data_IF_461856980428
#
_entry.id   IF_461856980428
#
_cell.length_a   1.000
_cell.length_b   1.000
_cell.length_c   1.000
_cell.angle_alpha   90.00
_cell.angle_beta   90.00
_cell.angle_gamma   90.00
#
_symmetry.space_group_name_H-M   'P 1'
#
loop_
_entity.id
_entity.type
_entity.pdbx_description
1 polymer ?
#
# COMPACT_ATOMS: atom_id res chain seq x y z
N UNK A 1 -7.66 0.97 27.10
CA UNK A 1 -7.87 0.08 25.94
C UNK A 1 -9.25 -1.02 26.68
N UNK A 2 -10.20 -0.95 26.36
CA UNK A 2 -11.29 -1.78 27.17
C UNK A 2 -11.91 -2.64 25.90
N UNK A 3 -12.03 -3.92 25.67
CA UNK A 3 -12.46 -4.58 24.30
C UNK A 3 -13.88 -4.91 24.55
N UNK A 4 -14.78 -4.32 23.57
CA UNK A 4 -16.41 -3.85 23.65
C UNK A 4 -16.76 -5.19 23.44
N UNK A 5 -15.96 -5.99 21.97
CA UNK A 5 -16.45 -7.11 21.35
C UNK A 5 -15.51 -7.80 20.68
N UNK A 6 -16.23 -8.98 20.52
CA UNK A 6 -15.90 -9.90 19.49
C UNK A 6 -16.45 -10.11 18.70
N UNK A 7 -16.24 -10.07 17.13
CA UNK A 7 -17.02 -10.57 15.97
C UNK A 7 -16.21 -11.52 15.56
N UNK A 8 -17.11 -12.89 15.13
CA UNK A 8 -16.69 -13.45 14.92
C UNK A 8 -17.78 -13.67 13.13
N UNK A 9 -16.32 -13.65 11.90
CA UNK A 9 -16.75 -13.88 10.34
C UNK A 9 -17.21 -15.10 10.20
N UNK A 10 -18.10 -16.06 10.09
CA UNK A 10 -18.56 -16.58 9.53
C UNK A 10 -19.88 -16.47 8.16
N UNK A 11 -19.87 -17.49 7.37
CA UNK A 11 -20.54 -16.91 6.21
C UNK A 11 -22.30 -16.14 6.12
N UNK A 12 -22.95 -16.44 7.44
CA UNK A 12 -24.31 -16.00 7.42
C UNK A 12 -24.08 -14.36 7.81
N UNK A 13 -22.51 -14.09 8.66
CA UNK A 13 -22.71 -12.56 9.23
C UNK A 13 -22.02 -11.59 7.55
N UNK A 14 -21.81 -12.45 6.75
CA UNK A 14 -21.24 -10.96 5.57
C UNK A 14 -22.50 -11.16 4.84
N UNK A 15 -22.38 -9.54 4.25
CA UNK A 15 -23.71 -9.07 3.90
C UNK A 15 -23.21 -8.91 2.15
N UNK A 16 -23.61 -9.60 0.76
CA UNK A 16 -23.43 -9.18 0.05
C UNK A 16 -24.03 -7.57 -0.07
N UNK A 17 -25.29 -7.47 0.36
CA UNK A 17 -25.99 -5.85 0.63
C UNK A 17 -25.49 -5.15 1.01
N UNK A 18 -25.07 -3.76 1.32
CA UNK A 18 -24.32 -2.47 1.45
C UNK A 18 -25.20 -1.13 0.86
N UNK A 19 -24.88 -0.08 1.65
CA UNK A 19 -25.54 1.29 1.01
C UNK A 19 -24.35 1.40 -0.04
N UNK A 20 -25.01 1.74 -1.80
CA UNK A 20 -24.10 1.24 -3.16
C UNK A 20 -23.92 2.94 -2.84
N UNK A 21 -24.24 3.81 -2.10
CA UNK A 21 -23.80 5.36 -2.29
C UNK A 21 -22.51 5.14 -1.46
N UNK A 22 -22.20 4.61 -0.59
CA UNK A 22 -20.65 4.76 0.09
C UNK A 22 -19.45 4.88 -0.72
N UNK A 23 -19.80 4.10 -2.13
CA UNK A 23 -18.83 4.01 -2.80
C UNK A 23 -18.83 5.08 -4.52
N UNK A 24 -20.18 5.68 -4.62
CA UNK A 24 -20.51 6.71 -5.93
C UNK A 24 -19.86 7.57 -5.64
N UNK A 25 -19.08 8.23 -6.81
CA UNK A 25 -18.63 9.46 -7.29
C UNK A 25 -17.73 9.62 -6.72
N UNK A 26 -16.39 8.65 -5.99
CA UNK A 26 -15.36 8.61 -5.13
C UNK A 26 -14.13 9.14 -6.29
N UNK A 27 -13.07 9.97 -6.01
CA UNK A 27 -12.04 10.78 -6.65
C UNK A 27 -10.82 11.01 -5.44
N UNK A 28 -9.68 10.80 -5.68
CA UNK A 28 -8.75 10.99 -5.59
C UNK A 28 -8.92 12.68 -5.03
N UNK A 29 -8.16 13.18 -3.97
CA UNK A 29 -8.07 14.45 -3.78
C UNK A 29 -6.38 14.72 -3.94
N UNK A 30 -6.06 15.62 -4.67
CA UNK A 30 -5.22 15.83 -5.44
C UNK A 30 -3.79 16.70 -4.42
N UNK A 31 -4.52 17.59 -3.54
CA UNK A 31 -3.71 17.94 -2.47
C UNK A 31 -2.99 17.18 -0.91
N UNK A 32 -2.20 17.10 -0.73
CA UNK A 32 -1.95 16.63 0.92
C UNK A 32 -1.65 17.77 1.68
N UNK A 33 -2.86 17.72 2.78
CA UNK A 33 -2.32 18.43 3.83
C UNK A 33 -1.25 17.91 4.70
N UNK A 34 0.21 18.83 5.06
CA UNK A 34 1.37 17.81 5.38
C UNK A 34 1.01 17.57 7.51
N UNK A 35 -0.21 17.97 7.86
CA UNK A 35 -0.48 18.19 8.96
C UNK A 35 -2.05 17.89 9.76
N UNK A 36 -2.10 16.65 10.45
CA UNK A 36 -3.07 16.36 10.86
C UNK A 36 -4.18 17.35 11.56
N UNK A 37 -4.06 18.26 12.17
CA UNK A 37 -4.38 19.23 12.67
C UNK A 37 -5.08 20.09 11.40
N UNK A 38 -4.85 20.60 10.53
CA UNK A 38 -4.77 20.97 9.18
C UNK A 38 -5.92 20.19 8.54
N UNK A 39 -5.63 18.77 8.85
CA UNK A 39 -6.81 17.95 8.25
C UNK A 39 -8.37 18.20 8.92
N UNK A 40 -7.69 18.02 10.45
CA UNK A 40 -9.04 18.29 10.90
C UNK A 40 -10.16 19.83 10.95
N UNK A 41 -9.22 20.69 10.78
CA UNK A 41 -9.92 21.99 10.82
C UNK A 41 -10.46 22.17 9.10
N UNK A 42 -10.08 21.56 8.31
CA UNK A 42 -10.03 21.82 6.67
C UNK A 42 -11.95 20.74 6.83
N UNK A 43 -11.50 19.33 7.35
CA UNK A 43 -12.43 18.53 6.79
C UNK A 43 -13.34 18.64 7.76
N UNK A 44 -13.65 19.45 9.10
CA UNK A 44 -14.78 18.88 10.11
C UNK A 44 -16.27 18.99 9.70
N UNK A 45 -16.32 20.11 8.95
CA UNK A 45 -17.50 20.36 8.07
C UNK A 45 -18.02 19.64 6.79
N UNK A 46 -16.67 18.70 6.30
CA UNK A 46 -17.36 18.05 4.94
C UNK A 46 -17.87 16.52 4.90
N UNK A 47 -18.85 16.11 6.24
CA UNK A 47 -19.32 15.25 5.91
C UNK A 47 -18.27 13.79 6.08
N UNK A 48 -17.48 13.54 6.89
CA UNK A 48 -16.34 12.71 6.45
C UNK A 48 -16.42 11.10 7.04
N UNK A 49 -16.23 10.31 6.49
CA UNK A 49 -16.27 9.12 6.88
C UNK A 49 -15.39 7.73 6.27
N UNK A 50 -15.08 7.22 7.11
CA UNK A 50 -14.44 6.22 6.90
C UNK A 50 -14.79 4.56 6.22
N UNK A 51 -14.01 4.34 5.22
CA UNK A 51 -13.67 2.81 4.86
C UNK A 51 -12.72 2.11 5.19
N UNK A 52 -13.06 0.67 5.98
CA UNK A 52 -11.87 -0.19 5.67
C UNK A 52 -12.21 -1.35 5.28
N UNK A 53 -11.62 -1.58 3.93
CA UNK A 53 -11.61 -2.93 3.72
C UNK A 53 -10.57 -4.35 4.37
N UNK A 54 -10.84 -4.93 4.75
CA UNK A 54 -9.82 -6.09 5.01
C UNK A 54 -9.80 -7.06 4.37
N UNK A 55 -8.28 -7.47 3.58
CA UNK A 55 -8.04 -8.11 2.36
C UNK A 55 -7.45 -9.39 2.65
N UNK A 56 -8.43 -10.65 2.19
CA UNK A 56 -7.14 -11.91 2.56
C UNK A 56 -7.06 -12.24 1.70
N UNK A 57 -5.92 -13.18 1.42
CA UNK A 57 -5.15 -13.43 0.23
C UNK A 57 -5.89 -14.45 -0.67
N UNK A 58 -5.89 -14.58 -1.88
CA UNK A 58 -6.60 -15.45 -2.85
C UNK A 58 -6.18 -16.69 -2.49
N UNK A 59 -7.40 -17.39 -2.80
CA UNK A 59 -7.22 -18.79 -2.53
C UNK A 59 -5.87 -19.24 -3.61
N UNK A 60 -4.94 -20.27 -2.38
CA UNK A 60 -4.25 -20.69 -3.43
C UNK A 60 -4.45 -21.33 -5.32
N UNK A 61 -5.96 -21.81 -5.38
CA UNK A 61 -6.38 -22.40 -6.18
C UNK A 61 -7.06 -22.08 -7.17
N UNK A 62 -6.79 -20.30 -6.93
CA UNK A 62 -7.65 -19.51 -7.53
C UNK A 62 -6.33 -18.77 -8.74
N UNK A 63 -5.30 -18.50 -8.27
CA UNK A 63 -4.20 -18.34 -9.04
C UNK A 63 -3.90 -18.23 -10.44
N UNK A 64 -4.23 -19.48 -10.44
CA UNK A 64 -4.36 -19.85 -11.91
C UNK A 64 -5.42 -19.97 -12.94
N UNK A 65 -6.41 -19.22 -12.20
CA UNK A 65 -7.76 -19.06 -12.73
C UNK A 65 -7.80 -17.57 -13.52
N UNK A 66 -8.47 -17.58 -14.82
CA UNK A 66 -8.34 -16.01 -15.53
C UNK A 66 -9.48 -15.18 -14.89
N UNK A 67 -10.38 -15.82 -14.16
CA UNK A 67 -11.47 -15.13 -14.10
C UNK A 67 -10.99 -14.66 -12.18
N UNK A 68 -9.91 -14.50 -11.73
CA UNK A 68 -9.69 -14.37 -10.27
C UNK A 68 -8.41 -13.70 -10.58
N UNK A 69 -7.83 -13.99 -11.38
CA UNK A 69 -6.13 -13.38 -11.51
C UNK A 69 -5.79 -13.32 -13.21
N UNK A 70 -5.23 -11.88 -13.43
CA UNK A 70 -4.57 -11.86 -14.55
C UNK A 70 -3.15 -11.99 -14.28
N UNK A 71 -2.07 -12.16 -15.66
CA UNK A 71 -0.63 -12.52 -15.66
C UNK A 71 -0.60 -10.82 -16.20
N UNK A 72 0.58 -10.12 -15.60
CA UNK A 72 1.14 -9.04 -15.36
C UNK A 72 2.81 -9.52 -15.93
N UNK A 73 3.55 -8.74 -16.88
CA UNK A 73 4.62 -9.11 -17.35
C UNK A 73 5.44 -7.66 -16.78
N UNK A 74 6.72 -8.04 -15.59
CA UNK A 74 7.34 -7.41 -15.15
C UNK A 74 8.72 -7.36 -15.88
N UNK A 75 8.99 -6.26 -16.35
CA UNK A 75 10.48 -5.95 -17.08
C UNK A 75 11.36 -6.41 -15.96
N UNK A 76 12.27 -6.90 -16.47
CA UNK A 76 13.31 -7.68 -15.34
C UNK A 76 15.02 -6.88 -16.04
N UNK A 77 15.81 -7.43 -15.32
CA UNK A 77 17.23 -6.65 -16.11
C UNK A 77 17.24 -7.79 -16.91
N UNK A 78 18.01 -7.62 -18.34
CA UNK A 78 18.65 -8.33 -19.40
C UNK A 78 19.59 -9.36 -18.71
N UNK A 79 19.90 -10.56 -19.13
CA UNK A 79 20.94 -11.31 -18.82
C UNK A 79 22.86 -10.68 -18.74
N UNK A 80 22.42 -9.96 -19.34
CA UNK A 80 23.92 -9.19 -19.37
C UNK A 80 24.31 -7.94 -18.53
N UNK A 81 23.28 -7.61 -18.07
CA UNK A 81 23.31 -6.56 -16.58
C UNK A 81 23.09 -7.57 -15.38
N UNK A 82 22.49 -8.86 -15.19
CA UNK A 82 22.74 -9.28 -14.17
C UNK A 82 23.75 -10.30 -14.50
N UNK A 83 24.69 -10.42 -15.14
CA UNK A 83 25.88 -10.62 -15.09
C UNK A 83 26.96 -10.15 -14.58
N UNK A 84 26.78 -8.70 -14.88
CA UNK A 84 27.77 -7.44 -14.32
C UNK A 84 27.70 -7.47 -12.73
N UNK A 85 26.33 -7.05 -12.40
CA UNK A 85 26.29 -7.22 -11.20
C UNK A 85 26.36 -8.48 -10.61
N UNK A 86 26.93 -9.17 -10.67
CA UNK A 86 26.78 -10.71 -10.12
C UNK A 86 28.68 -10.68 -9.81
N UNK A 87 29.32 -10.40 -11.12
CA UNK A 87 30.70 -10.31 -10.43
C UNK A 87 31.24 -9.08 -9.62
N UNK A 88 30.41 -7.82 -9.60
CA UNK A 88 30.11 -6.88 -8.78
C UNK A 88 30.51 -7.27 -7.45
N UNK A 89 29.47 -7.65 -7.23
CA UNK A 89 28.84 -8.54 -5.76
C UNK A 89 29.35 -10.09 -5.83
N UNK A 90 30.45 -10.76 -6.24
CA UNK A 90 31.61 -11.59 -6.36
C UNK A 90 32.63 -11.48 -6.16
N UNK A 91 32.99 -10.04 -6.44
CA UNK A 91 34.42 -9.17 -6.07
C UNK A 91 33.90 -8.52 -4.46
N UNK A 92 33.16 -8.15 -4.17
CA UNK A 92 33.07 -7.14 -3.09
C UNK A 92 32.39 -7.48 -2.22
N UNK A 93 31.40 -8.77 -2.18
CA UNK A 93 30.53 -9.17 -1.46
C UNK A 93 29.10 -8.24 -0.78
N UNK A 94 28.41 -8.96 -0.51
CA UNK A 94 27.27 -8.11 -0.49
C UNK A 94 27.27 -6.85 0.57
N UNK A 95 28.06 -6.78 1.65
CA UNK A 95 28.33 -5.38 2.09
C UNK A 95 28.67 -4.59 1.80
N UNK A 96 30.24 -4.71 1.60
CA UNK A 96 30.57 -3.60 1.04
C UNK A 96 30.25 -3.44 -0.87
N UNK A 97 30.04 -4.17 -1.67
CA UNK A 97 29.28 -4.12 -2.87
C UNK A 97 27.99 -3.13 -2.72
N UNK A 98 27.10 -3.41 -1.55
CA UNK A 98 25.88 -2.83 -1.44
C UNK A 98 26.41 -1.18 -1.02
N UNK A 99 27.11 -1.14 -0.43
CA UNK A 99 27.66 0.33 0.05
C UNK A 99 28.37 1.27 -1.15
N UNK A 100 28.85 0.54 -1.98
CA UNK A 100 29.78 1.07 -3.57
C UNK A 100 28.77 1.47 -3.97
N UNK A 101 27.55 0.11 -4.18
CA UNK A 101 26.50 0.64 -5.46
C UNK A 101 25.85 1.86 -4.78
N UNK A 102 25.11 2.03 -3.32
CA UNK A 102 24.91 3.60 -2.88
C UNK A 102 25.65 4.39 -3.48
N UNK A 103 26.85 4.92 -3.25
CA UNK A 103 27.31 5.66 -3.93
C UNK A 103 27.29 6.00 -4.96
N UNK A 104 27.21 4.81 -5.85
CA UNK A 104 26.95 5.18 -7.57
C UNK A 104 25.42 5.77 -7.41
N UNK A 105 24.53 5.14 -6.78
CA UNK A 105 22.70 6.06 -7.05
C UNK A 105 23.12 6.81 -6.80
N UNK A 106 23.65 7.92 -5.69
CA UNK A 106 23.79 8.95 -5.21
C UNK A 106 24.61 10.19 -6.42
N UNK A 107 26.16 9.49 -7.11
CA UNK A 107 26.85 9.95 -8.13
C UNK A 107 25.70 10.29 -9.32
N UNK A 108 24.79 9.28 -9.67
CA UNK A 108 24.20 9.53 -10.64
C UNK A 108 22.50 10.30 -10.30
N UNK A 109 22.11 10.20 -9.67
CA UNK A 109 20.76 10.83 -9.60
C UNK A 109 20.62 12.01 -9.69
N UNK A 110 21.73 12.94 -9.78
CA UNK A 110 21.41 13.93 -9.97
C UNK A 110 21.45 14.51 -11.64
N UNK A 111 21.75 13.49 -12.48
CA UNK A 111 22.32 13.34 -13.98
C UNK A 111 20.97 12.55 -14.14
N UNK A 112 20.28 11.66 -14.04
CA UNK A 112 18.94 10.97 -14.09
C UNK A 112 17.61 11.79 -13.60
N UNK A 113 17.71 12.84 -12.95
CA UNK A 113 16.50 13.69 -12.93
C UNK A 113 16.62 15.02 -13.66
N UNK A 114 18.10 15.45 -14.10
CA UNK A 114 18.28 16.31 -15.44
C UNK A 114 17.68 15.77 -16.72
N UNK A 115 17.76 14.79 -17.03
CA UNK A 115 17.77 14.39 -18.26
C UNK A 115 15.88 13.28 -17.96
N UNK A 116 15.47 14.11 -17.27
CA UNK A 116 13.70 14.00 -16.95
C UNK A 116 13.15 12.14 -16.98
N UNK A 117 14.53 11.54 -16.41
CA UNK A 117 14.30 9.70 -15.84
C UNK A 117 14.07 9.35 -16.95
N UNK A 118 14.44 9.17 -18.40
CA UNK A 118 14.25 8.85 -19.42
C UNK A 118 14.97 6.94 -19.42
N UNK A 119 15.57 7.39 -18.89
CA UNK A 119 16.04 5.41 -18.69
C UNK A 119 15.94 5.29 -16.87
N UNK A 120 15.99 3.81 -16.60
CA UNK A 120 15.76 3.71 -15.09
C UNK A 120 17.71 3.88 -14.68
N UNK A 121 17.88 4.44 -13.17
CA UNK A 121 18.70 4.90 -12.40
C UNK A 121 20.05 4.26 -12.63
N UNK A 122 19.68 2.32 -13.07
CA UNK A 122 20.50 1.78 -12.66
C UNK A 122 20.98 1.26 -14.42
N UNK A 123 20.57 2.00 -15.09
CA UNK A 123 21.50 1.65 -16.42
C UNK A 123 22.73 2.69 -16.58
N UNK A 124 22.27 3.74 -15.75
CA UNK A 124 23.69 4.94 -16.00
C UNK A 124 24.86 3.98 -15.19
N UNK A 125 24.52 3.15 -14.00
CA UNK A 125 25.56 2.09 -13.02
C UNK A 125 26.09 1.30 -14.16
N UNK A 126 24.79 0.33 -14.54
CA UNK A 126 25.28 -0.47 -15.15
C UNK A 126 26.83 -0.03 -16.48
N UNK A 127 26.13 0.60 -18.05
CA UNK A 127 26.63 1.28 -18.63
C UNK A 127 28.08 2.38 -18.35
N UNK A 128 28.45 3.41 -16.81
CA UNK A 128 29.56 3.79 -16.84
C UNK A 128 30.13 3.18 -15.33
N UNK A 129 29.73 2.22 -14.11
CA UNK A 129 30.54 1.46 -13.46
C UNK A 129 30.91 0.28 -14.25
N UNK A 130 29.87 -0.63 -14.35
CA UNK A 130 30.03 -2.16 -14.12
C UNK A 130 30.83 -2.70 -15.47
N UNK A 131 29.77 -2.15 -16.37
CA UNK A 131 30.50 -2.66 -18.20
C UNK A 131 31.70 -2.42 -17.65
N UNK A 132 32.75 -1.00 -17.83
CA UNK A 132 34.22 -0.90 -17.90
C UNK A 132 34.82 -1.90 -17.50
N UNK A 133 34.52 -2.58 -16.40
CA UNK A 133 35.17 -3.31 -15.33
C UNK A 133 34.88 -5.27 -15.56
N UNK A 134 33.69 -5.18 -16.03
CA UNK A 134 33.32 -6.81 -15.61
C UNK A 134 32.90 -7.21 -17.23
N UNK A 135 33.21 -6.59 -18.43
CA UNK A 135 32.29 -6.65 -19.60
C UNK A 135 33.44 -8.08 -20.00
N UNK A 136 34.84 -7.84 -20.14
CA UNK A 136 35.82 -8.83 -20.30
C UNK A 136 35.64 -10.24 -19.77
N UNK A 137 35.32 -10.25 -18.50
CA UNK A 137 34.91 -11.47 -17.48
C UNK A 137 33.40 -11.69 -18.37
N UNK A 138 32.08 -11.28 -18.93
CA UNK A 138 31.23 -11.92 -19.41
C UNK A 138 31.69 -12.45 -20.67
N UNK A 139 32.23 -11.96 -21.59
CA UNK A 139 32.59 -11.84 -22.87
C UNK A 139 33.65 -13.31 -22.51
N UNK A 140 34.40 -13.18 -22.24
CA UNK A 140 35.25 -14.93 -22.28
C UNK A 140 34.43 -16.07 -21.69
N UNK A 141 33.12 -16.09 -20.75
CA UNK A 141 32.13 -16.81 -20.51
C UNK A 141 30.86 -17.14 -21.43
N UNK A 142 30.75 -16.11 -22.08
CA UNK A 142 29.54 -15.70 -23.08
C UNK A 142 29.97 -15.59 -24.42
N UNK A 143 29.64 -16.19 -25.23
CA UNK A 143 30.28 -15.99 -26.62
C UNK A 143 28.96 -15.02 -27.76
N UNK A 144 27.87 -15.25 -27.21
CA UNK A 144 26.08 -14.54 -27.66
C UNK A 144 25.84 -13.40 -26.99
N UNK A 145 27.11 -12.33 -26.83
CA UNK A 145 26.46 -10.85 -25.94
C UNK A 145 24.97 -10.73 -26.30
N UNK A 146 24.21 -10.60 -27.65
CA UNK A 146 23.56 -10.11 -28.44
C UNK A 146 22.66 -10.74 -27.72
N UNK A 147 22.29 -12.16 -27.31
CA UNK A 147 21.14 -12.74 -26.79
C UNK A 147 21.50 -12.66 -25.22
N UNK A 148 22.25 -12.04 -24.54
CA UNK A 148 22.28 -11.87 -23.59
C UNK A 148 21.79 -10.65 -23.03
N UNK A 149 21.77 -9.82 -23.93
CA UNK A 149 21.23 -8.36 -23.50
C UNK A 149 19.44 -8.57 -24.64
N UNK A 150 18.90 -9.62 -24.76
CA UNK A 150 17.83 -9.41 -25.07
C UNK A 150 16.52 -8.99 -23.81
N UNK A 151 15.91 -8.18 -23.89
CA UNK A 151 14.76 -7.54 -22.96
C UNK A 151 14.17 -9.38 -22.42
N UNK A 152 14.08 -9.17 -20.90
CA UNK A 152 13.85 -10.02 -20.00
C UNK A 152 12.15 -9.37 -19.33
N UNK A 153 11.71 -10.61 -19.25
CA UNK A 153 9.94 -10.49 -17.96
C UNK A 153 9.81 -11.37 -17.59
N UNK A 154 9.58 -11.57 -16.11
CA UNK A 154 8.95 -12.54 -15.35
C UNK A 154 7.81 -12.19 -15.15
N UNK A 155 6.76 -13.39 -15.30
CA UNK A 155 5.42 -12.94 -15.26
C UNK A 155 5.12 -13.11 -13.65
N UNK A 156 4.99 -11.97 -13.53
CA UNK A 156 3.47 -12.67 -12.02
C UNK A 156 1.99 -12.33 -12.56
N UNK A 157 1.49 -12.53 -10.90
CA UNK A 157 -0.12 -12.43 -11.35
C UNK A 157 -0.78 -11.50 -10.36
N UNK A 158 -1.49 -10.47 -10.96
CA UNK A 158 -2.41 -9.92 -10.09
C UNK A 158 -3.61 -10.25 -10.12
N UNK A 159 -4.47 -10.42 -8.77
CA UNK A 159 -5.48 -10.43 -8.54
C UNK A 159 -6.73 -9.39 -9.24
N UNK A 160 -7.21 -9.91 -9.29
CA UNK A 160 -8.69 -9.01 -9.74
C UNK A 160 -9.76 -8.27 -8.56
N UNK A 161 -9.46 -6.90 -8.61
CA UNK A 161 -10.32 -6.46 -7.89
C UNK A 161 -11.59 -6.14 -8.15
N UNK A 162 -12.76 -6.56 -7.82
CA UNK A 162 -14.44 -6.28 -7.73
C UNK A 162 -14.45 -4.90 -6.89
N UNK A 163 -13.95 -4.02 -7.18
CA UNK A 163 -14.21 -2.60 -6.43
C UNK A 163 -14.69 -1.27 -7.61
N UNK A 164 -15.26 -0.60 -7.43
CA UNK A 164 -15.43 0.57 -7.88
C UNK A 164 -14.12 1.33 -8.60
N UNK A 165 -14.19 1.74 -9.71
CA UNK A 165 -12.93 2.94 -9.66
C UNK A 165 -13.59 4.06 -8.88
N UNK A 166 -12.04 4.73 -8.00
CA UNK A 166 -10.74 4.57 -8.13
C UNK A 166 -9.69 3.73 -7.15
N UNK A 167 -11.09 2.25 -6.79
CA UNK A 167 -10.62 1.55 -5.63
C UNK A 167 -10.24 0.32 -6.39
N UNK A 168 -10.02 -0.11 -7.60
CA UNK A 168 -10.48 -0.97 -8.34
C UNK A 168 -8.17 -1.94 -8.90
N UNK A 169 -8.13 -1.31 -7.77
CA UNK A 169 -6.90 -1.97 -7.31
C UNK A 169 -6.54 -1.89 -6.11
N UNK A 170 -5.92 -3.05 -5.35
CA UNK A 170 -5.35 -2.67 -3.94
C UNK A 170 -3.90 -3.57 -3.79
N UNK A 171 -3.30 -2.96 -2.94
CA UNK A 171 -1.81 -3.58 -2.77
C UNK A 171 -2.09 -4.75 -2.13
N UNK A 172 -1.69 -5.89 -2.44
CA UNK A 172 -1.97 -7.38 -2.12
C UNK A 172 -1.17 -7.64 -0.71
N UNK A 173 0.06 -6.84 -0.99
CA UNK A 173 0.74 -6.99 0.17
C UNK A 173 0.13 -6.41 1.94
N UNK A 174 -0.89 -5.43 1.46
CA UNK A 174 -1.67 -5.04 2.71
C UNK A 174 -3.25 -5.65 3.25
N UNK A 175 -2.57 -6.06 4.51
CA UNK A 175 -3.89 -6.89 4.80
C UNK A 175 -4.74 -6.22 5.13
N UNK A 176 -5.02 -4.94 5.17
CA UNK A 176 -6.38 -3.75 4.89
C UNK A 176 -6.36 -2.83 3.93
N UNK A 177 -6.83 -2.36 3.61
CA UNK A 177 -7.12 -0.63 3.31
C UNK A 177 -7.85 -0.06 3.69
N UNK A 178 -7.84 1.46 4.66
CA UNK A 178 -7.93 2.51 4.92
C UNK A 178 -8.81 3.57 3.90
N UNK A 179 -9.56 3.69 3.71
CA UNK A 179 -10.28 5.00 2.57
C UNK A 179 -11.16 6.00 3.17
N UNK A 180 -9.93 6.79 3.45
CA UNK A 180 -10.61 8.50 3.92
C UNK A 180 -11.05 8.93 3.12
N UNK A 181 -12.92 9.58 3.38
CA UNK A 181 -13.62 10.06 2.55
C UNK A 181 -14.07 11.31 3.16
N UNK A 182 -14.68 12.43 2.53
CA UNK A 182 -14.97 13.55 2.77
C UNK A 182 -15.68 14.09 1.61
N UNK A 183 -16.70 15.13 1.89
CA UNK A 183 -17.21 15.91 0.53
C UNK A 183 -17.03 17.40 0.22
N UNK A 184 -16.59 17.48 -0.74
CA UNK A 184 -16.26 19.15 -1.12
C UNK A 184 -17.06 19.21 -2.38
N UNK A 185 -17.55 20.00 -2.80
CA UNK A 185 -18.61 20.94 -3.57
C UNK A 185 -19.42 19.55 -4.58
N UNK A 186 -20.11 19.08 -3.55
CA UNK A 186 -20.96 17.84 -3.72
C UNK A 186 -20.11 16.33 -4.43
N UNK A 187 -18.70 16.49 -4.39
CA UNK A 187 -18.21 15.69 -5.00
C UNK A 187 -17.26 14.95 -3.25
N UNK A 188 -17.39 13.05 -3.57
CA UNK A 188 -16.63 12.78 -2.45
C UNK A 188 -15.35 12.17 -2.69
N UNK A 189 -14.68 13.15 -2.34
CA UNK A 189 -12.58 12.64 -2.33
C UNK A 189 -12.58 12.13 -1.32
N UNK A 190 -11.31 11.46 -1.94
CA UNK A 190 -10.78 10.24 -0.90
C UNK A 190 -9.14 10.14 -0.68
N UNK A 191 -8.41 9.39 0.46
CA UNK A 191 -7.58 9.45 0.35
C UNK A 191 -7.17 7.70 0.86
N UNK A 192 -5.89 7.03 0.34
CA UNK A 192 -6.00 5.82 1.00
C UNK A 192 -5.18 5.52 1.76
N UNK A 193 -5.23 4.86 3.12
CA UNK A 193 -3.60 5.16 4.25
C UNK A 193 -3.59 3.23 3.74
N UNK A 194 -2.83 2.65 4.14
CA UNK A 194 -2.41 1.23 4.68
C UNK A 194 -1.02 0.52 5.12
N UNK A 195 -0.69 -0.01 4.81
CA UNK A 195 0.97 -1.40 5.38
C UNK A 195 1.59 -0.92 4.06
N UNK A 196 1.04 -0.95 2.97
CA UNK A 196 2.12 -1.55 1.89
C UNK A 196 3.22 -0.66 1.19
N UNK A 197 3.32 0.78 1.39
CA UNK A 197 4.55 1.88 1.13
C UNK A 197 4.50 2.89 2.40
N UNK A 198 5.52 3.34 2.45
CA UNK A 198 5.88 4.33 3.40
C UNK A 198 5.21 5.35 3.41
N UNK A 199 4.44 6.23 1.91
CA UNK A 199 3.81 7.09 1.87
C UNK A 199 2.38 6.53 2.32
N UNK A 200 1.86 5.63 1.79
CA UNK A 200 0.66 4.85 2.25
C UNK A 200 0.09 4.58 3.74
N UNK A 201 1.76 4.30 4.60
CA UNK A 201 1.64 4.63 6.29
C UNK A 201 1.63 5.73 6.66
N UNK A 202 2.19 6.74 5.91
CA UNK A 202 2.43 8.13 6.22
C UNK A 202 0.96 8.67 6.04
N UNK A 203 0.22 8.30 5.20
CA UNK A 203 -1.30 8.91 5.18
C UNK A 203 -2.22 8.45 5.96
N UNK A 204 -1.65 6.82 6.41
CA UNK A 204 -3.18 6.20 7.34
C UNK A 204 -2.69 6.97 8.55
N UNK A 205 -1.33 7.23 8.92
CA UNK A 205 -1.22 7.69 10.26
C UNK A 205 -1.83 9.33 9.88
N UNK A 206 -1.41 10.00 9.29
CA UNK A 206 -2.03 11.30 9.52
C UNK A 206 -3.33 11.60 9.30
N UNK A 207 -4.02 10.79 8.65
CA UNK A 207 -5.42 11.02 8.48
C UNK A 207 -6.03 10.14 9.84
N UNK A 208 -5.71 8.95 10.09
CA UNK A 208 -5.98 8.99 11.74
C UNK A 208 -6.45 9.81 12.36
N UNK A 209 -5.44 10.52 13.01
CA UNK A 209 -4.96 11.96 13.73
C UNK A 209 -5.90 12.88 13.20
N UNK A 210 -5.90 12.94 11.94
CA UNK A 210 -6.96 14.17 11.70
C UNK A 210 -8.57 13.92 12.17
N UNK A 211 -8.75 12.86 11.89
CA UNK A 211 -10.39 11.98 12.03
C UNK A 211 -10.29 11.95 13.27
N UNK A 212 -9.46 11.62 13.93
CA UNK A 212 -9.94 11.10 15.51
C UNK A 212 -9.96 12.71 16.43
N UNK A 213 -9.56 13.88 15.54
CA UNK A 213 -9.32 14.81 16.37
C UNK A 213 -10.97 15.88 16.03
N UNK A 214 -11.48 15.25 14.84
CA UNK A 214 -12.70 15.66 14.12
C UNK A 214 -13.96 14.52 15.36
N UNK A 215 -13.73 13.32 15.16
CA UNK A 215 -14.33 12.56 16.21
C UNK A 215 -14.35 12.80 17.59
N UNK A 216 -13.68 13.40 17.89
CA UNK A 216 -14.18 14.37 19.58
C UNK A 216 -15.32 15.06 19.55
N UNK A 217 -15.42 15.60 17.94
CA UNK A 217 -16.65 16.83 17.89
C UNK A 217 -17.67 15.97 17.35
N UNK A 218 -17.72 15.73 16.82
CA UNK A 218 -18.49 15.36 15.66
C UNK A 218 -18.33 13.68 14.97
N UNK A 219 -19.08 12.72 15.67
CA UNK A 219 -18.92 11.07 15.15
C UNK A 219 -18.69 10.97 14.00
N UNK A 220 -17.95 10.26 13.49
CA UNK A 220 -17.31 9.54 12.18
C UNK A 220 -17.67 8.39 11.89
N UNK A 221 -19.04 7.95 10.78
CA UNK A 221 -19.38 6.82 10.83
C UNK A 221 -17.78 6.12 10.32
N UNK A 222 -17.47 4.97 10.17
CA UNK A 222 -16.84 3.94 9.53
C UNK A 222 -17.78 2.70 9.29
N UNK A 223 -17.11 2.12 7.88
CA UNK A 223 -17.82 1.14 7.52
C UNK A 223 -16.28 0.12 7.29
N UNK A 224 -17.05 -1.01 7.28
CA UNK A 224 -15.85 -2.44 7.35
C UNK A 224 -16.39 -3.29 6.59
N UNK A 225 -15.15 -3.80 5.77
CA UNK A 225 -15.62 -4.69 5.09
C UNK A 225 -14.45 -5.59 4.53
N UNK A 226 -14.63 -7.12 4.17
CA UNK A 226 -13.73 -8.12 4.12
C UNK A 226 -14.13 -8.41 2.29
N UNK A 227 -12.78 -8.24 1.86
CA UNK A 227 -12.49 -9.02 0.42
C UNK A 227 -11.79 -10.30 0.66
N UNK A 228 -12.74 -10.99 0.29
CA UNK A 228 -12.50 -12.38 0.64
C UNK A 228 -11.76 -13.12 -0.32
N UNK A 229 -10.81 -14.20 0.34
CA UNK A 229 -10.41 -15.05 -0.96
C UNK A 229 -10.70 -15.49 -2.05
N UNK A 230 -11.87 -15.40 -2.49
CA UNK A 230 -12.56 -15.70 -3.69
C UNK A 230 -12.95 -14.26 -4.12
N UNK A 231 -12.56 -13.06 -4.02
CA UNK A 231 -12.59 -11.77 -5.26
C UNK A 231 -14.61 -11.81 -4.70
N UNK A 232 -14.58 -11.70 -3.55
CA UNK A 232 -15.91 -11.13 -3.46
C UNK A 232 -16.11 -9.87 -2.30
N UNK A 233 -16.45 -8.88 -2.03
CA UNK A 233 -16.72 -7.82 -1.19
C UNK A 233 -17.71 -7.75 -0.28
N UNK A 234 -17.62 -8.45 1.22
CA UNK A 234 -18.68 -8.78 1.76
C UNK A 234 -18.52 -7.48 3.03
N UNK A 235 -20.19 -6.74 3.32
CA UNK A 235 -20.23 -6.00 4.54
C UNK A 235 -20.10 -6.76 5.71
N UNK A 236 -19.35 -5.89 6.98
CA UNK A 236 -19.30 -6.65 8.21
C UNK A 236 -20.01 -5.53 9.23
N UNK A 237 -19.61 -4.54 8.75
CA UNK A 237 -20.75 -3.88 10.23
C UNK A 237 -20.60 -2.20 9.51
N UNK A 238 -21.24 -1.67 10.34
CA UNK A 238 -21.06 0.04 10.22
C UNK A 238 -20.86 0.59 11.51
N UNK A 239 -20.20 1.29 11.94
CA UNK A 239 -19.67 1.79 13.11
C UNK A 239 -20.42 3.44 13.36
N UNK A 240 -20.95 3.80 14.18
CA UNK A 240 -21.37 4.93 14.95
C UNK A 240 -20.12 6.19 14.86
N UNK A 241 -19.09 5.70 15.28
CA UNK A 241 -18.15 6.46 15.28
C UNK A 241 -16.50 5.94 14.83
N UNK A 242 -15.71 6.93 14.89
CA UNK A 242 -14.27 6.50 14.01
C UNK A 242 -13.99 4.73 14.68
N UNK A 243 -13.48 4.02 13.92
CA UNK A 243 -13.45 2.62 14.09
C UNK A 243 -12.30 2.53 13.02
N UNK A 244 -11.07 2.35 13.49
CA UNK A 244 -9.85 1.51 12.43
C UNK A 244 -9.21 0.78 13.05
N UNK A 245 -8.41 0.13 11.81
CA UNK A 245 -7.24 -1.64 11.97
C UNK A 245 -6.25 -0.58 13.40
N UNK A 246 -5.90 -1.36 14.46
CA UNK A 246 -5.01 -0.43 15.09
C UNK A 246 -3.52 -0.84 14.74
N UNK A 247 -3.30 -0.84 13.46
CA UNK A 247 -1.70 -1.14 12.59
C UNK A 247 -1.57 -0.07 12.00
N UNK A 248 -0.06 0.04 12.05
CA UNK A 248 0.69 1.22 11.03
C UNK A 248 0.00 2.73 11.51
N UNK A 249 -0.76 3.09 12.68
CA UNK A 249 -0.59 4.07 13.57
C UNK A 249 0.73 5.17 13.97
N UNK A 250 1.03 5.83 13.53
CA UNK A 250 1.65 6.48 13.71
C UNK A 250 3.55 6.12 13.19
N UNK A 251 3.38 5.65 11.92
CA UNK A 251 4.30 4.77 10.89
C UNK A 251 4.52 6.29 10.23
N UNK A 252 5.35 6.57 9.76
CA UNK A 252 6.10 7.85 8.79
C UNK A 252 5.41 9.00 9.33
N UNK A 253 4.41 8.95 10.40
CA UNK A 253 4.18 10.07 10.65
C UNK A 253 3.88 9.91 12.34
N UNK A 254 4.77 10.27 12.88
CA UNK A 254 5.04 10.35 14.58
C UNK A 254 4.28 11.99 15.23
N UNK A 255 3.66 11.21 16.44
CA UNK A 255 3.19 11.86 17.28
C UNK A 255 3.56 11.69 18.75
N UNK A 256 4.59 12.38 19.82
CA UNK A 256 4.91 12.31 20.96
C UNK A 256 3.29 11.95 21.69
N UNK A 257 3.61 10.62 22.66
CA UNK A 257 2.41 9.32 23.25
C UNK A 257 1.44 10.32 24.01
N UNK A 258 1.90 11.14 24.46
CA UNK A 258 0.35 12.01 25.32
C UNK A 258 -0.66 13.06 24.02
N UNK A 259 0.45 13.49 22.83
CA UNK A 259 -0.67 13.32 21.54
C UNK A 259 -1.23 13.27 20.71
N UNK A 260 -0.86 11.71 20.68
CA UNK A 260 -1.14 10.96 20.21
C UNK A 260 -2.42 10.43 21.01
N UNK A 261 -2.13 10.01 22.42
CA UNK A 261 -3.46 9.27 22.98
C UNK A 261 -4.24 10.97 23.17
N UNK A 262 -4.11 11.77 22.95
CA UNK A 262 -5.39 13.23 22.82
C UNK A 262 -5.95 12.96 21.75
N UNK A 263 -5.11 12.26 20.73
CA UNK A 263 -5.51 12.44 19.34
C UNK A 263 -6.95 11.68 19.02
N UNK A 264 -6.76 10.10 19.76
CA UNK A 264 -7.33 8.77 19.58
C UNK A 264 -7.92 8.45 20.68
N UNK A 265 -8.73 9.33 22.01
CA UNK A 265 -9.21 9.00 22.36
C UNK A 265 -11.19 8.57 22.55
N UNK A 266 -11.31 9.27 21.57
CA UNK A 266 -12.59 8.84 21.40
C UNK A 266 -13.03 7.80 20.13
N UNK A 267 -11.76 7.27 19.82
CA UNK A 267 -11.69 6.36 18.36
C UNK A 267 -11.81 4.55 19.09
N UNK A 268 -12.66 3.96 18.12
CA UNK A 268 -13.12 2.39 18.33
C UNK A 268 -11.59 1.56 17.26
N UNK A 269 -11.28 1.12 17.31
CA UNK A 269 -10.65 -0.03 17.12
C UNK A 269 -10.57 -1.29 16.71
N UNK A 270 -10.43 -1.95 15.63
CA UNK A 270 -10.18 -3.50 15.22
C UNK A 270 -9.14 -4.08 15.28
N UNK A 271 -8.52 -5.23 15.48
CA UNK A 271 -7.64 -6.10 15.96
C UNK A 271 -8.45 -7.50 15.03
N UNK A 272 -7.36 -8.07 14.10
CA UNK A 272 -7.20 -9.90 14.31
C UNK A 272 -6.37 -10.33 13.98
N UNK A 273 -5.77 -11.53 14.13
CA UNK A 273 -4.70 -12.54 14.19
C UNK A 273 -3.95 -12.91 13.32
N UNK A 274 -4.92 -13.40 12.31
CA UNK A 274 -4.29 -14.17 11.58
C UNK A 274 -4.63 -12.89 9.95
N UNK A 275 -3.55 -12.30 9.28
CA UNK A 275 -3.36 -11.13 8.01
C UNK A 275 -3.90 -12.00 7.07
N UNK A 276 -3.86 -13.37 6.96
CA UNK A 276 -4.28 -14.44 5.79
C UNK A 276 -5.45 -14.43 5.68
N UNK A 277 -6.05 -15.03 6.76
CA UNK A 277 -7.91 -15.17 6.24
C UNK A 277 -7.92 -14.80 8.16
N UNK A 278 -9.59 -14.23 7.58
CA UNK A 278 -9.82 -13.46 8.98
C UNK A 278 -11.18 -13.89 9.34
N UNK A 279 -11.27 -14.89 9.91
CA UNK A 279 -12.21 -15.41 11.23
C UNK A 279 -12.87 -14.68 12.33
N UNK A 280 -12.09 -13.81 12.85
CA UNK A 280 -12.40 -13.05 13.87
C UNK A 280 -12.01 -12.19 14.18
N UNK A 281 -12.52 -10.69 14.60
CA UNK A 281 -12.00 -9.78 14.92
C UNK A 281 -12.73 -9.21 16.33
N UNK A 282 -11.32 -8.52 17.08
CA UNK A 282 -11.22 -7.71 18.21
C UNK A 282 -11.91 -6.37 18.14
N UNK A 283 -12.99 -6.30 18.72
CA UNK A 283 -13.34 -4.46 18.61
C UNK A 283 -12.81 -3.89 19.96
N UNK A 284 -12.38 -2.58 20.34
CA UNK A 284 -12.11 -2.05 21.71
C UNK A 284 -12.51 -1.02 21.43
N UNK A 285 -12.57 -0.27 22.78
CA UNK A 285 -12.21 1.47 22.86
C UNK A 285 -11.15 1.77 23.27
N UNK A 286 -10.30 2.53 23.19
CA UNK A 286 -9.09 3.32 23.69
C UNK A 286 -9.40 3.73 25.13
#
# INVERSE_FOLDING_TARGET
MKIIKKITITEKTLLKNYPQDIFSNLSYANNLSTNHKEIAKKLINKNPYTITIIIENLNIDFWRKKEYAQPIKIPILPKYAELLLKYFFEEYGECEGNQIYGKYLEKYRGLWDKENRTKELDDYIIEFELEPHYKEKVMKKYKNIHELNKPRFRIERERYYDLPSPLNHIDWRNPYDNIFVWQEDNKKLIKRGGSGSSGQREINSLFTFGFGLINQSIPIPSYLFLYSDKNELFFIKKFSSLCLPYYDIGSNYFLSPNKEQKALQEMDFINWKDFSKVKKIVWFKN
#
